data_IF_777493402114
#
_entry.id   IF_777493402114
#
_cell.length_a   1.000
_cell.length_b   1.000
_cell.length_c   1.000
_cell.angle_alpha   90.00
_cell.angle_beta   90.00
_cell.angle_gamma   90.00
#
_symmetry.space_group_name_H-M   'P 1'
#
loop_
_entity.id
_entity.type
_entity.pdbx_description
1 polymer ?
#
# COMPACT_ATOMS: atom_id res chain seq x y z
N UNK A 1 -12.08 -8.52 3.86
CA UNK A 1 -10.62 -8.69 3.65
C UNK A 1 -10.31 -8.65 2.15
N UNK A 2 -10.35 -7.45 1.58
CA UNK A 2 -10.09 -7.28 0.16
C UNK A 2 -8.60 -7.44 -0.12
N UNK A 3 -8.27 -7.84 -1.35
CA UNK A 3 -6.88 -8.03 -1.73
C UNK A 3 -6.12 -6.72 -1.63
N UNK A 4 -5.40 -6.54 -0.53
CA UNK A 4 -4.61 -5.31 -0.32
C UNK A 4 -3.17 -5.65 0.05
N UNK A 5 -2.28 -4.69 -0.12
CA UNK A 5 -0.87 -4.88 0.20
C UNK A 5 -0.22 -3.55 0.53
N UNK A 6 1.01 -3.59 1.05
CA UNK A 6 1.74 -2.37 1.41
C UNK A 6 3.03 -2.26 0.60
N UNK A 7 3.23 -1.12 -0.06
CA UNK A 7 4.41 -0.92 -0.89
C UNK A 7 4.72 0.57 -1.11
N UNK A 8 6.01 0.88 -1.27
CA UNK A 8 6.45 2.26 -1.49
C UNK A 8 5.83 2.86 -2.75
N UNK A 9 5.76 2.06 -3.82
CA UNK A 9 5.18 2.54 -5.09
C UNK A 9 3.96 1.71 -5.48
N UNK A 10 2.82 2.39 -5.62
CA UNK A 10 1.57 1.71 -5.98
C UNK A 10 1.18 2.06 -7.42
N UNK A 11 0.98 1.02 -8.22
CA UNK A 11 0.60 1.21 -9.62
C UNK A 11 -0.89 1.51 -9.73
N UNK A 12 -1.39 1.65 -10.95
CA UNK A 12 -2.79 1.97 -11.18
C UNK A 12 -3.72 0.88 -10.63
N UNK A 13 -3.30 -0.38 -10.77
CA UNK A 13 -4.10 -1.49 -10.29
C UNK A 13 -4.33 -1.40 -8.78
N UNK A 14 -3.32 -0.93 -8.03
CA UNK A 14 -3.44 -0.81 -6.58
C UNK A 14 -3.62 0.66 -6.19
N UNK A 15 -4.86 1.03 -5.84
CA UNK A 15 -5.17 2.39 -5.43
C UNK A 15 -4.76 2.60 -3.97
N UNK A 16 -4.40 3.84 -3.62
CA UNK A 16 -4.00 4.15 -2.25
C UNK A 16 -5.19 4.10 -1.29
N UNK A 17 -5.10 3.22 -0.29
CA UNK A 17 -6.18 3.07 0.70
C UNK A 17 -5.75 3.58 2.07
N UNK A 18 -4.44 3.64 2.30
CA UNK A 18 -3.92 4.12 3.58
C UNK A 18 -2.39 4.13 3.59
N UNK A 19 -1.82 4.15 4.80
CA UNK A 19 -0.36 4.17 4.94
C UNK A 19 0.11 3.15 5.98
N UNK A 20 1.29 2.59 5.74
CA UNK A 20 1.89 1.60 6.64
C UNK A 20 3.39 1.86 6.78
N UNK A 21 3.96 1.49 7.93
CA UNK A 21 5.39 1.69 8.18
C UNK A 21 6.11 0.35 8.35
N UNK A 22 6.96 0.00 7.38
CA UNK A 22 7.72 -1.26 7.44
C UNK A 22 9.21 -0.97 7.25
N UNK A 23 10.03 -1.51 8.15
CA UNK A 23 11.48 -1.32 8.08
C UNK A 23 11.85 0.16 8.10
N UNK A 24 11.08 0.96 8.83
CA UNK A 24 11.34 2.39 8.92
C UNK A 24 10.91 3.11 7.65
N UNK A 25 10.88 2.40 6.53
CA UNK A 25 10.48 3.01 5.27
C UNK A 25 8.97 3.25 5.26
N UNK A 26 8.54 4.34 4.63
CA UNK A 26 7.12 4.66 4.58
C UNK A 26 6.45 3.88 3.45
N UNK A 27 5.61 2.91 3.82
CA UNK A 27 4.90 2.10 2.84
C UNK A 27 3.45 2.57 2.70
N UNK A 28 2.91 2.41 1.50
CA UNK A 28 1.54 2.83 1.22
C UNK A 28 0.61 1.62 1.19
N UNK A 29 -0.44 1.65 2.01
CA UNK A 29 -1.40 0.54 2.03
C UNK A 29 -2.36 0.74 0.86
N UNK A 30 -2.04 0.08 -0.25
CA UNK A 30 -2.86 0.20 -1.45
C UNK A 30 -3.69 -1.05 -1.68
N UNK A 31 -4.92 -0.85 -2.18
CA UNK A 31 -5.84 -1.96 -2.46
C UNK A 31 -6.64 -1.68 -3.73
N UNK A 32 -7.54 -2.61 -4.06
CA UNK A 32 -8.38 -2.46 -5.27
C UNK A 32 -9.84 -2.74 -4.92
#
# INVERSE_FOLDING_TARGET
RRTCHCRSRCLRRESNSGSCNINGRIFSLCCR
#
